data_IF_620081766261
#
_entry.id   IF_620081766261
#
_cell.length_a   1.000
_cell.length_b   1.000
_cell.length_c   1.000
_cell.angle_alpha   90.00
_cell.angle_beta   90.00
_cell.angle_gamma   90.00
#
_symmetry.space_group_name_H-M   'P 1'
#
loop_
_entity.id
_entity.type
_entity.pdbx_description
1 polymer ?
#
# COMPACT_ATOMS: atom_id res chain seq x y z
N UNK A 1 -1.35 -12.02 3.70
CA UNK A 1 -0.21 -10.77 3.88
C UNK A 1 -0.62 -10.37 2.38
N UNK A 2 0.40 -8.73 2.66
CA UNK A 2 1.08 -8.67 1.36
C UNK A 2 2.25 -7.86 1.93
N UNK A 3 3.01 -7.44 0.78
CA UNK A 3 3.94 -6.73 0.41
C UNK A 3 3.82 -5.84 -0.18
N UNK A 4 4.93 -4.45 -0.03
CA UNK A 4 4.60 -3.36 -0.27
C UNK A 4 6.24 -2.48 -0.74
N UNK A 5 6.26 -1.80 -1.62
CA UNK A 5 7.39 -1.05 -2.29
C UNK A 5 7.03 0.26 -2.61
N UNK A 6 7.77 1.58 -1.86
CA UNK A 6 7.88 2.99 -2.10
C UNK A 6 7.82 3.09 -3.26
N UNK A 7 7.06 3.65 -4.64
CA UNK A 7 7.10 3.72 -5.54
C UNK A 7 7.15 5.83 -6.04
N UNK A 8 6.95 6.56 -5.18
CA UNK A 8 7.09 8.10 -4.87
C UNK A 8 7.69 8.85 -3.58
N UNK A 9 8.31 10.00 -4.09
CA UNK A 9 8.50 10.10 -2.45
C UNK A 9 8.98 12.21 -2.77
N UNK A 10 8.06 12.58 -2.69
CA UNK A 10 8.27 14.36 -3.11
C UNK A 10 7.44 14.93 -1.86
N UNK A 11 8.41 15.92 -1.13
CA UNK A 11 7.66 17.28 -0.21
C UNK A 11 6.21 15.87 0.56
N UNK A 12 6.57 15.20 1.16
CA UNK A 12 5.72 14.45 2.27
C UNK A 12 4.93 13.82 2.10
N UNK A 13 4.68 13.69 0.48
CA UNK A 13 3.76 13.08 -0.33
C UNK A 13 4.65 11.21 -0.48
N UNK A 14 3.96 10.34 -0.17
CA UNK A 14 4.57 9.05 -0.21
C UNK A 14 3.66 8.01 -0.72
N UNK A 15 3.99 7.62 -2.19
CA UNK A 15 2.88 6.26 -2.75
C UNK A 15 3.97 5.17 -2.65
N UNK A 16 2.76 3.99 -2.37
CA UNK A 16 3.63 2.64 -2.44
C UNK A 16 2.44 1.81 -3.25
N UNK A 17 2.89 0.84 -3.63
CA UNK A 17 2.57 -0.08 -4.28
C UNK A 17 2.62 -1.35 -3.38
N UNK A 18 1.12 -1.52 -3.40
CA UNK A 18 0.70 -2.71 -2.20
C UNK A 18 0.40 -4.35 -3.24
N UNK A 19 1.30 -5.56 -2.66
CA UNK A 19 0.93 -6.62 -3.75
C UNK A 19 0.33 -7.74 -2.67
N UNK A 20 -1.14 -7.79 -3.16
CA UNK A 20 -2.10 -8.83 -2.13
C UNK A 20 -1.19 -10.38 -2.19
N UNK A 21 -0.62 -11.32 -1.22
CA UNK A 21 -0.39 -12.55 -1.44
C UNK A 21 1.16 -12.05 -1.83
N UNK A 22 2.02 -11.08 -2.20
CA UNK A 22 3.15 -11.14 -2.66
C UNK A 22 3.32 -11.28 -4.09
N UNK A 23 1.63 -11.27 -4.60
CA UNK A 23 1.67 -11.56 -6.19
C UNK A 23 1.80 -9.71 -6.79
N UNK A 24 3.37 -10.08 -7.72
CA UNK A 24 3.85 -8.45 -8.31
C UNK A 24 3.30 -7.94 -9.15
N UNK A 25 1.65 -9.17 -10.74
CA UNK A 25 0.97 -8.85 -11.34
C UNK A 25 0.40 -8.10 -11.66
N UNK A 26 -0.19 -7.47 -10.43
CA UNK A 26 -1.68 -7.21 -10.48
C UNK A 26 -1.39 -5.86 -8.69
N UNK A 27 -0.56 -4.64 -8.87
CA UNK A 27 -0.35 -4.03 -8.07
C UNK A 27 -1.69 -3.09 -7.57
N UNK A 28 -1.53 -2.59 -6.46
CA UNK A 28 -2.76 -1.66 -5.99
C UNK A 28 -1.50 -0.46 -5.55
N UNK A 29 -2.34 1.12 -5.66
CA UNK A 29 -1.64 1.47 -5.12
C UNK A 29 -2.49 2.66 -4.12
N UNK A 30 -1.70 2.99 -3.00
CA UNK A 30 -1.94 3.76 -1.91
C UNK A 30 -0.96 4.96 -1.86
N UNK A 31 -1.65 6.36 -1.45
CA UNK A 31 -0.86 7.27 -1.25
C UNK A 31 -0.76 7.67 0.06
N UNK A 32 0.03 8.55 0.73
CA UNK A 32 0.27 8.88 2.64
C UNK A 32 0.51 10.42 2.45
N UNK A 33 0.06 11.26 3.11
CA UNK A 33 -0.01 12.50 2.98
C UNK A 33 0.67 13.46 4.39
N UNK A 34 1.35 14.25 4.55
CA UNK A 34 1.03 14.51 5.90
C UNK A 34 -0.02 15.18 6.38
N UNK A 35 0.22 14.89 7.45
CA UNK A 35 -1.32 15.80 7.79
C UNK A 35 -2.94 15.39 7.36
N UNK A 36 -2.66 14.28 6.65
CA UNK A 36 -4.20 13.85 5.48
C UNK A 36 -4.36 12.34 6.16
N UNK A 37 -4.84 11.73 6.06
CA UNK A 37 -5.63 10.50 5.92
C UNK A 37 -5.20 9.64 4.66
N UNK A 38 -4.37 8.46 5.01
CA UNK A 38 -4.25 7.36 3.91
C UNK A 38 -5.33 7.39 2.83
N UNK A 39 -5.15 7.34 1.34
CA UNK A 39 -6.00 7.60 0.40
C UNK A 39 -5.56 6.27 -0.62
N UNK A 40 -6.60 5.39 -1.23
CA UNK A 40 -6.22 4.35 -1.99
C UNK A 40 -6.55 4.83 -3.44
N UNK A 41 -5.35 5.05 -4.24
CA UNK A 41 -5.32 5.26 -5.41
C UNK A 41 -5.56 4.98 -6.59
N UNK A 42 -5.30 3.15 -6.00
CA UNK A 42 -5.91 2.13 -7.21
C UNK A 42 -5.66 1.07 -6.85
N UNK A 43 -6.96 0.06 -6.93
CA UNK A 43 -7.35 -0.98 -6.15
C UNK A 43 -6.57 -2.07 -7.12
N UNK A 44 -5.77 -3.20 -6.37
CA UNK A 44 -5.51 -4.07 -6.96
C UNK A 44 -6.57 -4.95 -7.84
N UNK A 45 -6.18 -5.84 -8.71
CA UNK A 45 -7.43 -6.32 -9.30
C UNK A 45 -7.58 -7.79 -8.71
N UNK A 46 -6.12 -8.39 -7.99
CA UNK A 46 -6.69 -9.68 -6.75
C UNK A 46 -7.70 -9.54 -5.93
N UNK A 47 -7.28 -7.96 -5.61
CA UNK A 47 -8.38 -7.64 -3.87
C UNK A 47 -9.84 -7.29 -4.22
N UNK A 48 -10.13 -8.29 -3.44
CA UNK A 48 -11.70 -8.50 -3.28
C UNK A 48 -12.53 -7.34 -1.77
N UNK A 49 -13.27 -6.94 -2.48
CA UNK A 49 -13.86 -5.90 -1.36
C UNK A 49 -13.05 -5.03 -0.58
N UNK A 50 -11.60 -4.38 -1.42
CA UNK A 50 -10.90 -3.72 -0.80
C UNK A 50 -10.43 -4.37 0.17
N UNK A 51 -10.02 -5.86 0.70
CA UNK A 51 -9.89 -6.24 1.86
C UNK A 51 -8.43 -6.00 2.30
N UNK A 52 -7.15 -6.13 0.85
CA UNK A 52 -5.68 -6.08 1.00
C UNK A 52 -5.33 -4.31 1.22
N UNK A 53 -6.41 -3.86 0.34
CA UNK A 53 -6.24 -2.13 0.23
C UNK A 53 -6.34 -1.58 1.71
N UNK A 54 -7.19 -2.40 2.77
CA UNK A 54 -7.58 -1.87 4.21
C UNK A 54 -6.40 -1.60 4.54
N UNK A 55 -6.13 -3.16 4.45
CA UNK A 55 -4.41 -3.74 5.35
C UNK A 55 -3.44 -3.06 5.19
N UNK A 56 -2.77 -2.03 3.66
CA UNK A 56 -1.66 -1.45 3.25
C UNK A 56 -2.34 -0.12 4.03
N UNK A 57 -3.67 0.34 3.97
CA UNK A 57 -3.87 1.78 4.66
C UNK A 57 -3.31 1.87 5.97
N UNK A 58 -3.32 0.62 6.99
CA UNK A 58 -3.48 0.89 8.25
C UNK A 58 -2.09 0.02 8.83
N UNK A 59 -1.24 -0.76 7.88
CA UNK A 59 -0.31 -1.26 7.85
C UNK A 59 1.12 -1.27 7.47
N UNK A 60 1.33 -0.27 6.76
CA UNK A 60 2.37 0.04 5.48
C UNK A 60 3.34 1.13 6.89
N UNK A 61 4.45 0.39 6.71
CA UNK A 61 5.51 1.42 7.62
C UNK A 61 6.11 2.60 7.03
N UNK A 62 5.40 3.50 7.02
CA UNK A 62 6.06 4.74 6.14
C UNK A 62 7.12 4.93 6.05
N UNK A 63 8.16 4.92 7.01
CA UNK A 63 9.37 5.07 7.63
C UNK A 63 10.78 4.20 6.80
N UNK A 64 9.64 3.03 5.95
CA UNK A 64 10.57 2.29 5.13
C UNK A 64 10.26 2.10 3.44
N UNK A 65 11.21 1.74 2.69
CA UNK A 65 10.80 2.04 1.13
C UNK A 65 10.27 0.38 0.78
N UNK A 66 10.23 -0.38 1.61
CA UNK A 66 9.87 -1.61 1.22
C UNK A 66 9.33 -2.96 2.94
N UNK A 67 8.58 -3.55 2.51
CA UNK A 67 7.83 -4.67 3.71
C UNK A 67 7.02 -5.58 3.35
N UNK A 68 6.34 -5.98 4.37
CA UNK A 68 5.02 -6.59 4.25
C UNK A 68 4.03 -6.69 5.52
N UNK A 69 3.15 -6.68 5.15
CA UNK A 69 2.02 -6.33 5.67
C UNK A 69 1.26 -7.97 6.52
N UNK A 70 1.61 -8.30 7.88
CA UNK A 70 0.84 -9.55 8.12
C UNK A 70 -0.80 -9.56 8.66
N UNK A 71 -1.45 -10.16 9.21
CA UNK A 71 -2.40 -10.59 9.66
C UNK A 71 -3.03 -11.58 10.07
N UNK A 72 -3.79 -12.06 11.47
CA UNK A 72 -4.53 -12.74 11.16
C UNK A 72 -5.70 -12.84 10.95
#
# INVERSE_FOLDING_TARGET
MLSYKRIYNDNGLLRYEYYPNADTTSPGVVEFKNGQKPKLVQESKKDVKMYFAIHALNGIDTTKEAGTVAWH
#
